data_IF_526539789879
#
_entry.id   IF_526539789879
#
_cell.length_a   1.000
_cell.length_b   1.000
_cell.length_c   1.000
_cell.angle_alpha   90.00
_cell.angle_beta   90.00
_cell.angle_gamma   90.00
#
_symmetry.space_group_name_H-M   'P 1'
#
loop_
_entity.id
_entity.type
_entity.pdbx_description
1 polymer ?
#
# COMPACT_ATOMS: atom_id res chain seq x y z
N UNK A 1 3.23 16.96 15.66
CA UNK A 1 2.84 18.25 14.89
C UNK A 1 4.31 18.81 14.43
N UNK A 2 5.29 19.32 14.93
CA UNK A 2 6.24 19.92 14.38
C UNK A 2 7.42 18.88 14.07
N UNK A 3 7.55 17.63 14.61
CA UNK A 3 7.84 16.73 13.90
C UNK A 3 7.44 16.50 12.27
N UNK A 4 6.24 16.25 12.48
CA UNK A 4 5.53 15.25 10.85
C UNK A 4 5.86 16.48 9.66
N UNK A 5 5.72 17.78 10.53
CA UNK A 5 5.92 18.96 9.46
C UNK A 5 7.39 18.77 8.72
N UNK A 6 8.49 18.91 9.84
CA UNK A 6 9.92 18.50 9.20
C UNK A 6 10.26 17.47 8.63
N UNK A 7 9.40 16.50 8.82
CA UNK A 7 9.75 15.35 8.09
C UNK A 7 9.45 15.04 6.68
N UNK A 8 8.07 15.97 6.63
CA UNK A 8 6.99 16.03 5.24
C UNK A 8 7.79 17.33 4.45
N UNK A 9 8.55 18.02 4.93
CA UNK A 9 9.74 18.85 4.48
C UNK A 9 11.20 18.51 3.63
N UNK A 10 11.40 17.23 4.68
CA UNK A 10 12.43 16.53 4.17
C UNK A 10 12.55 15.72 3.05
N UNK A 11 11.31 15.24 3.28
CA UNK A 11 10.50 14.24 2.01
C UNK A 11 10.52 15.27 0.58
N UNK A 12 10.27 16.44 1.02
CA UNK A 12 9.73 17.36 -0.29
C UNK A 12 11.39 17.87 -0.77
N UNK A 13 12.07 18.25 -0.07
CA UNK A 13 13.29 18.29 -0.70
C UNK A 13 14.35 17.58 -0.97
N UNK A 14 14.59 16.31 -0.55
CA UNK A 14 14.94 15.41 -0.46
C UNK A 14 15.26 14.11 -1.72
N UNK A 15 13.30 14.19 -1.80
CA UNK A 15 13.08 13.05 -2.52
C UNK A 15 12.25 13.22 -3.92
N UNK A 16 10.91 14.89 -4.07
CA UNK A 16 10.09 15.03 -4.63
C UNK A 16 10.61 16.23 -5.06
N UNK A 17 9.55 17.20 -5.30
CA UNK A 17 9.98 18.36 -6.38
C UNK A 17 10.79 19.63 -5.68
N UNK A 18 11.01 19.63 -4.22
CA UNK A 18 11.93 20.58 -3.32
C UNK A 18 13.28 19.96 -3.76
N UNK A 19 14.30 21.15 -3.17
CA UNK A 19 15.83 21.16 -3.63
C UNK A 19 16.14 20.69 -1.80
N UNK A 20 17.65 20.20 -2.44
CA UNK A 20 18.24 19.94 -1.49
C UNK A 20 20.11 19.76 -2.37
N UNK A 21 20.86 19.69 -1.88
CA UNK A 21 22.40 20.10 -1.92
C UNK A 21 22.87 18.26 -1.91
N UNK A 22 21.80 17.68 -1.18
CA UNK A 22 22.57 16.32 -1.13
C UNK A 22 21.60 15.38 -1.07
N UNK A 23 20.43 15.12 -2.40
CA UNK A 23 19.38 14.31 -2.36
C UNK A 23 20.11 13.02 -2.86
N UNK A 24 19.38 12.23 -1.65
CA UNK A 24 20.23 10.37 -1.80
C UNK A 24 20.10 9.66 -2.93
N UNK A 25 19.36 10.18 -3.75
CA UNK A 25 18.59 9.05 -5.29
C UNK A 25 19.27 10.50 -6.26
N UNK A 26 20.16 11.60 -6.11
CA UNK A 26 20.96 12.45 -7.26
C UNK A 26 19.42 13.10 -7.58
N UNK A 27 19.14 13.82 -8.84
CA UNK A 27 18.35 14.71 -9.35
C UNK A 27 17.09 14.25 -9.58
N UNK A 28 16.49 12.84 -9.51
CA UNK A 28 15.32 12.30 -10.17
C UNK A 28 14.22 12.89 -8.80
N UNK A 29 13.23 13.21 -9.46
CA UNK A 29 12.09 13.07 -8.76
C UNK A 29 11.20 12.13 -8.73
N UNK A 30 11.10 11.54 -7.28
CA UNK A 30 9.90 10.50 -7.37
C UNK A 30 8.68 10.88 -7.30
N UNK A 31 7.99 9.66 -7.93
CA UNK A 31 5.71 10.57 -8.39
C UNK A 31 5.09 10.51 -6.84
N UNK A 32 5.79 9.99 -5.51
CA UNK A 32 5.07 9.90 -4.43
C UNK A 32 6.01 9.06 -3.01
N UNK A 33 5.45 9.10 -2.41
CA UNK A 33 5.44 8.52 -0.53
C UNK A 33 5.11 7.33 -0.61
N UNK A 34 5.48 6.16 -0.13
CA UNK A 34 4.80 5.03 0.13
C UNK A 34 4.90 4.90 1.93
N UNK A 35 3.71 4.68 2.78
CA UNK A 35 3.65 4.63 3.92
C UNK A 35 3.40 2.97 4.39
N UNK A 36 4.32 2.74 4.86
CA UNK A 36 4.54 1.12 5.31
C UNK A 36 4.80 1.39 6.83
N UNK A 37 4.37 1.60 7.18
CA UNK A 37 4.29 1.71 9.05
C UNK A 37 3.95 0.57 9.89
N UNK A 38 4.66 -0.60 9.75
CA UNK A 38 4.34 -1.80 10.71
C UNK A 38 4.30 -2.06 12.15
N UNK A 39 5.12 -0.41 13.12
CA UNK A 39 5.14 -0.98 14.26
C UNK A 39 5.57 0.98 14.73
N UNK A 40 5.67 1.19 16.18
CA UNK A 40 5.97 2.09 16.72
C UNK A 40 4.98 2.54 17.43
N UNK A 41 4.58 4.26 16.75
CA UNK A 41 3.35 5.00 17.58
C UNK A 41 2.27 4.91 16.20
N UNK A 42 1.42 4.98 16.38
CA UNK A 42 0.44 5.96 15.58
C UNK A 42 -0.11 6.83 15.11
N UNK A 43 0.88 7.91 16.17
CA UNK A 43 0.52 9.06 16.12
C UNK A 43 1.18 9.73 14.37
N UNK A 44 0.00 11.04 14.21
CA UNK A 44 1.24 12.10 13.07
C UNK A 44 1.17 11.70 11.77
N UNK A 45 0.77 10.29 11.81
CA UNK A 45 0.67 9.68 10.26
C UNK A 45 -0.10 10.86 9.38
N UNK A 46 -1.02 10.71 9.77
CA UNK A 46 -2.15 11.93 8.99
C UNK A 46 -1.76 13.36 9.22
N UNK A 47 -0.42 13.39 9.98
CA UNK A 47 0.13 14.90 10.11
C UNK A 47 1.39 14.88 8.96
N UNK A 48 1.76 13.43 8.67
CA UNK A 48 2.94 13.70 7.85
C UNK A 48 2.20 14.58 6.44
N UNK A 49 1.98 15.72 6.42
CA UNK A 49 1.44 16.37 4.84
C UNK A 49 2.78 17.63 5.01
N UNK A 50 3.43 17.50 3.79
CA UNK A 50 3.65 18.64 3.14
C UNK A 50 2.98 20.19 3.55
N UNK A 51 3.49 20.93 4.47
CA UNK A 51 2.84 22.36 4.81
C UNK A 51 2.25 23.11 4.03
N UNK A 52 2.52 22.86 2.18
CA UNK A 52 2.15 23.70 1.30
C UNK A 52 1.55 22.74 0.12
N UNK A 53 0.00 22.81 0.59
CA UNK A 53 -0.65 22.67 -1.04
C UNK A 53 -0.77 24.28 -2.17
N UNK A 54 -0.30 24.48 -2.30
CA UNK A 54 -0.02 25.12 -3.54
C UNK A 54 -0.45 24.45 -4.50
N UNK A 55 -0.68 24.62 -5.55
CA UNK A 55 -1.11 23.89 -7.13
C UNK A 55 -0.19 22.60 -7.42
N UNK A 56 0.60 22.66 -6.89
CA UNK A 56 2.24 21.98 -7.21
C UNK A 56 2.41 20.59 -6.47
N UNK A 57 1.52 20.22 -5.90
CA UNK A 57 1.59 18.61 -4.94
C UNK A 57 0.63 17.88 -6.10
N UNK A 58 -0.56 18.47 -6.42
CA UNK A 58 -1.44 17.76 -7.14
C UNK A 58 -1.07 16.84 -7.93
N UNK A 59 0.47 16.08 -7.68
CA UNK A 59 1.22 14.98 -8.63
C UNK A 59 1.57 14.92 -7.78
N UNK A 60 1.78 14.27 -6.45
CA UNK A 60 2.61 13.20 -5.75
C UNK A 60 1.82 12.39 -5.24
N UNK A 61 1.59 11.31 -5.57
CA UNK A 61 0.99 10.03 -5.12
C UNK A 61 1.30 9.82 -3.86
N UNK A 62 0.04 9.47 -3.03
CA UNK A 62 0.20 8.85 -1.50
C UNK A 62 -0.41 7.49 -1.20
N UNK A 63 0.92 6.77 -1.38
CA UNK A 63 0.13 4.99 -0.58
C UNK A 63 0.38 4.50 0.10
N UNK A 64 -0.16 3.73 1.23
CA UNK A 64 -0.25 3.48 2.46
C UNK A 64 -0.41 1.58 2.40
N UNK A 65 0.32 1.15 3.16
CA UNK A 65 0.64 -0.41 3.11
C UNK A 65 -0.26 -0.54 4.81
N UNK A 66 -1.26 -1.09 4.70
CA UNK A 66 -1.63 -1.30 6.11
C UNK A 66 -1.45 -2.62 5.97
N UNK A 67 -1.57 -3.81 7.37
CA UNK A 67 -1.86 -4.45 7.88
C UNK A 67 -3.21 -5.30 7.49
N UNK A 68 -3.78 -6.72 7.15
CA UNK A 68 -5.45 -6.23 6.58
C UNK A 68 -6.05 -6.60 7.73
N UNK A 69 -5.62 -6.35 9.34
CA UNK A 69 -7.01 -6.65 10.19
C UNK A 69 -6.88 -5.20 9.80
N UNK A 70 -8.85 -5.06 10.05
CA UNK A 70 -9.09 -3.75 10.05
C UNK A 70 -10.15 -3.00 11.08
N UNK A 71 -9.75 -1.74 12.09
CA UNK A 71 -9.01 -1.17 11.09
C UNK A 71 -7.44 -1.39 11.34
N UNK A 72 -6.36 -0.84 10.82
CA UNK A 72 -5.51 -0.98 10.46
C UNK A 72 -4.79 -0.17 12.43
N UNK A 73 -3.93 -0.70 13.00
CA UNK A 73 -3.59 -0.30 13.98
C UNK A 73 -2.58 0.81 14.12
N UNK A 74 -1.77 0.72 12.71
CA UNK A 74 -0.53 2.19 13.14
C UNK A 74 -1.28 3.00 12.16
N UNK A 75 -1.98 2.70 10.94
CA UNK A 75 -2.12 3.99 9.66
C UNK A 75 -3.39 4.00 9.48
N UNK A 76 -4.56 3.68 10.80
CA UNK A 76 -6.32 3.75 10.61
C UNK A 76 -6.96 5.15 10.52
N UNK A 77 -6.09 5.81 11.11
CA UNK A 77 -5.95 7.23 11.27
C UNK A 77 -5.43 8.38 10.23
N UNK A 78 -4.26 8.03 9.83
CA UNK A 78 -4.32 8.54 8.42
C UNK A 78 -4.86 7.99 7.22
N UNK A 79 -5.02 6.77 7.08
CA UNK A 79 -6.26 6.46 5.76
C UNK A 79 -7.49 7.40 5.96
N UNK A 80 -8.14 7.39 7.33
CA UNK A 80 -9.74 7.87 7.09
C UNK A 80 -9.30 9.51 6.85
N UNK A 81 -8.22 9.87 6.65
CA UNK A 81 -8.47 11.46 5.96
C UNK A 81 -8.90 11.09 4.68
N UNK A 82 -8.97 10.62 4.15
CA UNK A 82 -8.97 10.57 2.59
C UNK A 82 -8.37 11.10 1.28
N UNK A 83 -6.95 11.24 2.13
CA UNK A 83 -5.65 11.90 1.31
C UNK A 83 -4.82 10.76 0.13
N UNK A 84 -5.11 9.36 0.72
CA UNK A 84 -4.47 8.32 0.01
C UNK A 84 -4.68 8.08 -1.11
N UNK A 85 -3.99 7.71 -2.85
CA UNK A 85 -4.52 7.40 -3.67
C UNK A 85 -4.44 6.18 -4.37
N UNK A 86 -3.40 5.54 -3.21
CA UNK A 86 -3.30 4.17 -3.65
C UNK A 86 -3.52 3.54 -1.70
N UNK A 87 -4.12 2.22 -2.08
CA UNK A 87 -4.01 1.51 -0.50
C UNK A 87 -3.80 -0.07 -0.75
N UNK A 88 -2.14 -0.55 -0.64
CA UNK A 88 -2.22 -1.66 -1.01
C UNK A 88 -2.22 -2.80 0.37
N UNK A 89 -3.39 -3.32 0.37
CA UNK A 89 -3.14 -3.81 2.22
C UNK A 89 -2.72 -5.84 2.15
N UNK A 90 -1.92 -5.30 3.09
CA UNK A 90 -0.99 -6.59 3.07
C UNK A 90 -1.66 -8.01 3.20
N UNK A 91 -2.13 -8.48 2.93
CA UNK A 91 -3.19 -10.17 3.17
C UNK A 91 -2.19 -11.09 3.21
N UNK A 92 -1.29 -10.47 4.66
CA UNK A 92 -0.36 -12.12 5.00
C UNK A 92 0.17 -11.13 6.39
N UNK A 93 0.89 -12.79 6.73
CA UNK A 93 1.32 -12.45 8.03
C UNK A 93 0.11 -12.28 9.56
N UNK A 94 -1.60 -12.41 9.30
CA UNK A 94 -2.33 -12.21 9.73
C UNK A 94 -3.56 -13.02 9.08
N UNK A 95 -4.47 -12.93 9.81
CA UNK A 95 -5.64 -14.24 10.09
C UNK A 95 -6.72 -13.79 8.94
N UNK A 96 -6.84 -12.72 7.83
CA UNK A 96 -7.56 -12.05 7.28
C UNK A 96 -6.68 -12.21 5.68
N UNK A 97 -5.76 -13.19 5.73
CA UNK A 97 -5.29 -13.56 4.58
C UNK A 97 -5.91 -14.97 3.72
N UNK A 98 -5.31 -15.03 2.92
CA UNK A 98 -5.40 -16.43 2.30
C UNK A 98 -4.99 -17.93 3.04
N UNK A 99 -6.16 -18.61 3.55
CA UNK A 99 -5.73 -20.31 4.42
C UNK A 99 -6.50 -21.04 4.10
N UNK A 100 -6.09 -21.95 2.80
CA UNK A 100 -7.02 -23.12 2.41
C UNK A 100 -8.03 -22.67 1.43
N UNK A 101 -8.81 -21.52 1.90
CA UNK A 101 -9.85 -20.58 0.73
C UNK A 101 -9.60 -19.51 1.08
N UNK A 102 -10.08 -18.56 0.31
CA UNK A 102 -10.40 -17.34 0.05
C UNK A 102 -11.62 -16.28 1.15
N UNK A 103 -12.03 -17.07 2.37
CA UNK A 103 -12.98 -16.62 2.78
C UNK A 103 -13.02 -15.27 3.36
N UNK A 104 -12.31 -15.63 4.29
CA UNK A 104 -11.52 -14.58 5.18
C UNK A 104 -10.99 -13.83 4.45
N UNK A 105 -10.31 -13.41 3.51
CA UNK A 105 -9.44 -12.73 2.21
C UNK A 105 -10.59 -11.82 1.77
N UNK A 106 -11.33 -12.93 1.23
CA UNK A 106 -12.35 -11.88 0.66
C UNK A 106 -13.44 -11.22 1.85
N UNK A 107 -14.00 -11.33 3.18
CA UNK A 107 -14.35 -10.28 3.56
C UNK A 107 -13.56 -9.40 4.60
N UNK A 108 -12.09 -9.51 4.43
CA UNK A 108 -11.40 -8.63 4.77
C UNK A 108 -11.39 -7.23 3.70
N UNK A 109 -11.37 -7.97 2.24
CA UNK A 109 -11.26 -6.82 1.17
C UNK A 109 -12.49 -6.34 0.94
N UNK A 110 -13.60 -6.81 1.21
CA UNK A 110 -14.90 -5.97 1.12
C UNK A 110 -15.19 -5.03 2.19
N UNK A 111 -14.32 -4.80 3.47
CA UNK A 111 -13.99 -3.79 4.58
C UNK A 111 -13.52 -2.91 3.93
N UNK A 112 -11.78 -3.14 3.63
CA UNK A 112 -10.98 -2.55 2.88
C UNK A 112 -11.59 -1.54 1.64
N UNK A 113 -12.37 -2.18 0.77
CA UNK A 113 -12.85 -1.02 -0.55
C UNK A 113 -13.53 0.04 -0.04
N UNK A 114 -14.52 0.13 1.49
CA UNK A 114 -15.39 0.54 1.85
C UNK A 114 -14.03 2.42 2.15
N UNK A 115 -13.27 2.09 2.39
CA UNK A 115 -12.33 3.54 2.88
C UNK A 115 -12.04 4.78 1.77
N UNK A 116 -12.28 5.79 2.48
CA UNK A 116 -12.00 6.93 1.67
C UNK A 116 -10.57 6.80 0.54
N UNK A 117 -10.20 6.05 -0.60
CA UNK A 117 -9.32 5.81 -1.14
C UNK A 117 -9.30 5.77 -2.39
N UNK A 118 -8.84 6.58 -3.47
CA UNK A 118 -8.70 6.27 -4.78
C UNK A 118 -8.68 4.92 -5.45
N UNK A 119 -7.72 4.09 -5.16
CA UNK A 119 -7.55 2.66 -5.68
C UNK A 119 -7.24 1.73 -4.09
N UNK A 120 -7.76 0.22 -4.17
CA UNK A 120 -7.36 -0.53 -3.09
C UNK A 120 -6.52 -2.11 -4.21
N UNK A 121 -5.34 -1.96 -3.85
CA UNK A 121 -4.76 -3.31 -4.34
C UNK A 121 -4.82 -4.39 -3.23
N UNK A 122 -4.60 -5.59 -3.62
CA UNK A 122 -4.20 -6.83 -3.03
C UNK A 122 -2.68 -7.14 -2.73
N UNK A 123 -2.25 -6.76 -1.62
CA UNK A 123 -0.65 -6.90 -1.44
C UNK A 123 -0.32 -8.41 -1.22
N UNK A 124 0.35 -9.11 -1.38
CA UNK A 124 0.37 -10.61 -1.45
C UNK A 124 2.06 -10.92 -1.45
N UNK A 125 2.85 -12.00 -0.73
CA UNK A 125 3.73 -12.46 -1.02
C UNK A 125 4.31 -13.06 -2.31
N UNK A 126 5.38 -12.52 -3.36
CA UNK A 126 5.73 -12.79 -4.29
C UNK A 126 5.97 -14.78 -4.35
N UNK A 127 6.43 -15.20 -3.00
CA UNK A 127 6.70 -16.79 -2.92
C UNK A 127 6.59 -16.71 -1.70
N UNK A 128 6.31 -18.45 -1.58
CA UNK A 128 6.16 -19.05 -0.16
C UNK A 128 7.09 -18.32 1.27
N UNK A 129 8.02 -18.37 0.50
CA UNK A 129 9.76 -17.58 1.55
C UNK A 129 9.60 -16.27 1.52
N UNK A 130 8.56 -15.55 1.13
CA UNK A 130 8.64 -13.92 1.33
C UNK A 130 7.79 -13.47 2.11
N UNK A 131 7.05 -14.21 3.00
CA UNK A 131 6.49 -13.86 4.94
C UNK A 131 6.19 -14.96 5.08
N UNK A 132 5.78 -15.13 6.63
CA UNK A 132 5.49 -15.46 7.61
C UNK A 132 4.42 -17.22 7.02
N UNK A 133 3.48 -16.50 6.60
CA UNK A 133 2.32 -16.99 5.95
C UNK A 133 1.03 -16.42 4.85
N UNK A 134 0.07 -16.83 4.54
CA UNK A 134 -0.41 -15.87 3.19
C UNK A 134 0.06 -15.80 1.67
N UNK A 135 0.71 -16.70 1.44
CA UNK A 135 1.07 -16.70 -0.29
C UNK A 135 0.09 -17.76 -0.65
N UNK A 136 0.11 -17.46 -2.17
CA UNK A 136 -1.64 -17.75 -2.67
C UNK A 136 -1.00 -18.19 -3.87
N UNK A 137 -0.84 -19.45 -4.31
CA UNK A 137 -0.34 -19.87 -5.41
C UNK A 137 -1.02 -18.99 -7.02
N UNK A 138 -0.33 -18.93 -8.21
CA UNK A 138 -0.90 -18.03 -9.11
C UNK A 138 -2.22 -18.47 -9.83
N UNK A 139 -2.56 -19.78 -10.20
CA UNK A 139 -3.40 -20.46 -10.39
C UNK A 139 -4.99 -20.50 -9.54
N UNK A 140 -4.77 -20.31 -8.25
CA UNK A 140 -5.45 -20.78 -7.22
C UNK A 140 -6.02 -19.17 -6.93
N UNK A 141 -4.94 -18.15 -6.74
CA UNK A 141 -5.27 -16.37 -7.09
C UNK A 141 -5.95 -15.99 -8.18
N UNK A 142 -5.98 -16.80 -9.47
CA UNK A 142 -6.71 -16.49 -10.55
C UNK A 142 -8.04 -16.74 -10.40
N UNK A 143 -8.34 -18.34 -9.99
CA UNK A 143 -9.69 -18.86 -9.93
C UNK A 143 -10.45 -18.87 -9.06
N UNK A 144 -9.51 -18.04 -7.29
CA UNK A 144 -10.26 -18.32 -6.61
C UNK A 144 -10.45 -16.78 -6.22
N UNK A 145 -10.28 -15.81 -6.42
CA UNK A 145 -9.40 -14.50 -5.27
C UNK A 145 -9.98 -13.39 -6.72
N UNK A 146 -9.29 -13.49 -7.20
CA UNK A 146 -9.09 -12.04 -8.69
C UNK A 146 -10.99 -11.98 -9.23
N UNK A 147 -11.54 -13.55 -9.44
CA UNK A 147 -13.16 -12.91 -9.89
C UNK A 147 -13.80 -12.29 -8.75
N UNK A 148 -13.59 -12.47 -7.84
CA UNK A 148 -14.76 -11.66 -6.47
C UNK A 148 -14.12 -10.06 -6.34
N UNK A 149 -13.02 -10.16 -5.93
CA UNK A 149 -11.96 -8.92 -6.12
C UNK A 149 -12.32 -8.42 -7.67
N UNK A 150 -12.12 -8.37 -8.01
CA UNK A 150 -11.97 -7.62 -9.54
C UNK A 150 -13.46 -6.74 -9.48
N UNK A 151 -14.81 -7.57 -9.09
CA UNK A 151 -16.03 -6.75 -8.65
C UNK A 151 -16.03 -5.53 -8.54
N UNK A 152 -15.33 -5.22 -6.79
CA UNK A 152 -15.17 -3.81 -6.69
C UNK A 152 -15.11 -2.57 -7.24
N UNK A 153 -15.60 -1.45 -7.85
CA UNK A 153 -14.92 -0.56 -8.43
C UNK A 153 -13.68 0.64 -7.64
N UNK A 154 -13.10 -0.01 -6.52
CA UNK A 154 -12.08 0.22 -6.02
C UNK A 154 -10.86 -0.52 -6.12
N UNK A 155 -11.60 -1.93 -7.17
CA UNK A 155 -9.62 -2.54 -7.49
C UNK A 155 -9.30 -2.01 -8.07
N UNK A 156 -7.71 -1.54 -7.87
CA UNK A 156 -6.73 -1.54 -8.37
C UNK A 156 -5.16 -2.27 -9.05
N UNK A 157 -5.48 -3.19 -8.70
CA UNK A 157 -4.57 -4.66 -9.26
C UNK A 157 -3.98 -5.37 -7.81
N UNK A 158 -2.98 -5.61 -8.20
CA UNK A 158 -2.14 -6.50 -6.99
C UNK A 158 -0.88 -5.71 -7.48
N UNK A 159 -0.31 -5.75 -5.38
CA UNK A 159 0.96 -5.30 -4.71
C UNK A 159 1.81 -6.71 -4.68
N UNK A 160 3.24 -7.03 -4.78
CA UNK A 160 3.78 -8.11 -4.56
C UNK A 160 4.72 -7.93 -3.77
N UNK A 161 5.32 -8.22 -2.56
CA UNK A 161 6.37 -8.33 -1.70
C UNK A 161 7.27 -9.61 -1.56
N UNK A 162 8.40 -9.64 -2.89
CA UNK A 162 8.87 -8.74 -3.10
C UNK A 162 9.32 -8.54 -4.49
N UNK A 163 9.96 -7.59 -5.08
CA UNK A 163 11.25 -7.87 -6.19
C UNK A 163 11.54 -9.31 -6.62
N UNK A 164 13.23 -9.25 -5.28
CA UNK A 164 13.40 -10.40 -4.65
C UNK A 164 13.02 -12.06 -5.15
N UNK A 165 12.06 -12.48 -4.72
CA UNK A 165 11.14 -13.03 -4.67
C UNK A 165 10.11 -13.67 -5.54
N UNK A 166 9.54 -12.51 -6.33
CA UNK A 166 8.91 -12.62 -7.97
C UNK A 166 10.05 -13.08 -8.64
N UNK A 167 9.97 -14.81 -8.93
CA UNK A 167 10.55 -15.12 -10.24
C UNK A 167 10.03 -15.85 -11.29
N UNK A 168 8.81 -14.90 -11.56
CA UNK A 168 7.67 -15.36 -12.58
C UNK A 168 6.42 -15.59 -12.05
N UNK A 169 6.08 -15.08 -10.30
CA UNK A 169 4.97 -15.01 -10.11
C UNK A 169 4.01 -13.58 -10.79
N UNK A 170 4.62 -12.45 -10.80
CA UNK A 170 3.75 -11.43 -11.53
C UNK A 170 3.47 -12.37 -13.18
N UNK A 171 4.65 -12.51 -13.91
CA UNK A 171 4.27 -12.95 -15.24
C UNK A 171 3.37 -14.05 -15.15
N UNK A 172 3.40 -14.88 -14.40
CA UNK A 172 2.00 -15.82 -14.74
C UNK A 172 0.76 -15.25 -13.62
N UNK A 173 0.55 -14.04 -13.52
CA UNK A 173 -0.94 -13.28 -12.87
C UNK A 173 -0.91 -12.26 -14.36
N UNK A 174 -0.34 -11.84 -15.17
CA UNK A 174 -0.97 -10.33 -15.37
C UNK A 174 -1.30 -10.91 -16.40
N UNK A 175 -1.94 -11.07 -17.43
CA UNK A 175 -3.03 -11.90 -18.01
C UNK A 175 -4.18 -11.39 -17.22
N UNK A 176 -4.43 -11.48 -16.15
CA UNK A 176 -5.72 -12.04 -15.30
C UNK A 176 -5.91 -10.49 -14.10
N UNK A 177 -5.08 -10.03 -13.73
CA UNK A 177 -5.09 -8.88 -12.95
C UNK A 177 -5.09 -7.50 -14.30
#
# INVERSE_FOLDING_TARGET
ADDARQVAEYLWNNFLGGQSSSRPLGDAVLDGIDFDIEGGTNQHWDELRPPWRPREFDSVYLSAAPQCPFPDAWMGTAIATGLFDYVWVQFYNNDCQFSGNADKLISAWNQWTTIQAGQVFLGLPAAPEAAGSGYIAPDVLVSQVLPSIKTSPKYGGVMLWSKYYDNGYSAAIKSSV
#
